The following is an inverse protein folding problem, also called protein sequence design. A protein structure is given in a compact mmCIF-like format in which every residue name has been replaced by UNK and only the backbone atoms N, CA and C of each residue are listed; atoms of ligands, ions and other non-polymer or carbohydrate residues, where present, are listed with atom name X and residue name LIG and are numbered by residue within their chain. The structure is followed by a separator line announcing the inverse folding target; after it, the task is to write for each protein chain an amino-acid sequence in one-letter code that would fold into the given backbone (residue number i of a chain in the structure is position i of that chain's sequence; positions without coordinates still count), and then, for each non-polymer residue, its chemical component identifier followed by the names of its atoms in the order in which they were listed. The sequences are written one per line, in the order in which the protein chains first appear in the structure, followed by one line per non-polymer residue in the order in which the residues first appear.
data_IF_761248734370
#
_entry.id   IF_761248734370
#
_cell.length_a   1.000
_cell.length_b   1.000
_cell.length_c   1.000
_cell.angle_alpha   90.00
_cell.angle_beta   90.00
_cell.angle_gamma   90.00
#
_symmetry.space_group_name_H-M   'P 1'
#
loop_
_entity.id
_entity.type
_entity.pdbx_description
1 polymer ?
#
# COMPACT_ATOMS: atom_id res chain seq x y z
N UNK A 1 -4.91 13.19 16.39
CA UNK A 1 -5.15 14.65 16.93
C UNK A 1 -4.66 15.94 15.68
N UNK A 2 -3.77 15.92 15.43
CA UNK A 2 -3.38 17.20 14.45
C UNK A 2 -3.87 17.07 13.49
N UNK A 3 -3.63 15.55 12.99
CA UNK A 3 -4.19 15.83 11.42
C UNK A 3 -5.73 15.93 11.54
N UNK A 4 -6.70 15.60 12.47
CA UNK A 4 -7.67 15.52 12.50
C UNK A 4 -8.48 16.88 12.53
N UNK A 5 -7.56 17.43 13.77
CA UNK A 5 -7.81 18.93 13.51
C UNK A 5 -7.59 20.09 12.13
N UNK A 6 -6.60 19.71 11.66
CA UNK A 6 -6.51 20.08 10.38
C UNK A 6 -7.51 20.00 9.39
N UNK A 7 -8.01 18.19 9.52
CA UNK A 7 -9.18 17.96 8.29
C UNK A 7 -10.29 18.29 8.80
N UNK A 8 -11.12 18.84 10.33
CA UNK A 8 -12.17 18.79 10.84
C UNK A 8 -12.64 20.93 10.43
N UNK A 9 -11.03 21.31 10.76
CA UNK A 9 -11.43 22.47 11.37
C UNK A 9 -11.85 23.62 9.60
N UNK A 10 -12.58 24.25 9.77
CA UNK A 10 -13.16 25.14 8.40
C UNK A 10 -12.10 25.97 8.11
N UNK A 11 -10.91 25.71 7.96
CA UNK A 11 -10.03 26.87 7.96
C UNK A 11 -10.26 27.82 6.38
N UNK A 12 -10.88 27.07 5.36
CA UNK A 12 -11.32 27.87 4.06
C UNK A 12 -12.81 28.63 4.67
N UNK A 13 -13.49 28.97 5.42
CA UNK A 13 -14.97 29.70 6.01
C UNK A 13 -14.06 30.73 6.29
N UNK A 14 -13.01 30.78 7.58
CA UNK A 14 -12.43 31.65 8.26
C UNK A 14 -11.41 32.26 7.45
N UNK A 15 -10.90 31.76 6.69
CA UNK A 15 -9.36 32.72 5.57
C UNK A 15 -10.64 33.08 4.37
N UNK A 16 -11.91 32.30 3.92
CA UNK A 16 -12.83 33.61 3.56
C UNK A 16 -13.04 34.59 3.53
N UNK A 17 -13.76 34.60 5.17
CA UNK A 17 -14.17 35.49 5.68
C UNK A 17 -13.33 36.88 6.27
N UNK A 18 -11.85 36.39 6.34
CA UNK A 18 -10.48 37.30 6.43
C UNK A 18 -10.56 37.99 5.41
N UNK A 19 -10.50 37.37 3.81
CA UNK A 19 -10.13 37.88 2.76
C UNK A 19 -11.36 38.74 2.02
N UNK A 20 -12.30 38.39 2.79
CA UNK A 20 -14.02 39.47 2.35
C UNK A 20 -13.91 40.77 2.99
N UNK A 21 -12.87 40.71 4.33
CA UNK A 21 -12.74 41.35 5.10
C UNK A 21 -11.42 43.02 4.62
N UNK A 22 -10.84 41.95 4.13
CA UNK A 22 -9.64 42.69 3.50
C UNK A 22 -9.66 42.85 2.33
N UNK A 23 -9.81 44.17 1.32
CA UNK A 23 -9.82 44.75 -0.33
C UNK A 23 -8.14 44.79 -0.38
N UNK A 24 -7.79 43.39 -1.32
CA UNK A 24 -6.56 42.92 -1.41
C UNK A 24 -6.24 41.90 -2.91
N UNK A 25 -6.70 42.46 -3.84
CA UNK A 25 -6.18 42.02 -5.19
C UNK A 25 -4.91 40.98 -5.15
N UNK A 26 -4.49 40.47 -3.71
CA UNK A 26 -3.45 39.74 -3.65
C UNK A 26 -3.41 38.59 -3.67
N UNK A 27 -3.04 37.71 -5.21
CA UNK A 27 -2.75 36.71 -5.37
C UNK A 27 -2.17 35.51 -4.45
N UNK A 28 -1.48 36.10 -3.14
CA UNK A 28 -1.11 35.54 -2.14
C UNK A 28 -2.03 34.82 -1.63
N UNK A 29 -3.02 35.29 -1.46
CA UNK A 29 -4.41 34.81 -0.79
C UNK A 29 -5.50 33.55 -1.45
N UNK A 30 -5.40 33.94 -2.86
CA UNK A 30 -5.82 32.76 -3.47
C UNK A 30 -5.15 31.38 -3.68
N UNK A 31 -3.76 31.50 -3.51
CA UNK A 31 -2.38 30.74 -3.40
C UNK A 31 -2.89 29.79 -2.14
N UNK A 32 -3.14 30.28 -0.68
CA UNK A 32 -3.23 29.98 0.29
C UNK A 32 -4.85 29.11 0.35
N UNK A 33 -5.50 29.61 -0.29
CA UNK A 33 -7.06 28.93 -0.52
C UNK A 33 -7.15 27.91 -1.37
N UNK A 34 -6.08 27.86 -1.86
CA UNK A 34 -6.28 26.65 -3.11
C UNK A 34 -5.31 25.29 -2.20
N UNK A 35 -3.97 25.59 -1.78
CA UNK A 35 -3.59 24.71 -0.87
C UNK A 35 -4.46 24.22 0.30
N UNK A 36 -4.90 25.21 1.14
CA UNK A 36 -6.23 24.59 2.01
C UNK A 36 -7.06 23.70 1.61
N UNK A 37 -7.29 24.16 0.37
CA UNK A 37 -8.54 23.24 -0.45
C UNK A 37 -8.48 21.94 -0.64
N UNK A 38 -6.92 22.05 -0.68
CA UNK A 38 -6.39 20.68 -1.10
C UNK A 38 -5.90 19.54 0.32
N UNK A 39 -5.80 20.29 1.03
CA UNK A 39 -5.53 19.94 2.86
C UNK A 39 -7.16 19.41 2.99
N UNK A 40 -7.73 19.33 2.38
CA UNK A 40 -9.27 19.43 2.63
C UNK A 40 -9.32 17.54 2.11
N UNK A 41 -8.82 17.14 1.44
CA UNK A 41 -8.51 15.59 0.91
C UNK A 41 -7.70 14.57 1.91
N UNK A 42 -7.49 15.73 2.78
CA UNK A 42 -6.60 14.65 4.14
C UNK A 42 -7.88 13.84 5.19
N UNK A 43 -9.09 14.34 4.89
CA UNK A 43 -10.09 13.70 5.04
C UNK A 43 -10.44 12.34 4.45
N UNK A 44 -10.33 12.36 3.16
CA UNK A 44 -10.09 10.38 2.44
C UNK A 44 -9.22 9.93 2.90
N UNK A 45 -7.79 10.67 3.41
CA UNK A 45 -7.50 9.46 4.57
C UNK A 45 -7.79 9.29 6.01
N UNK A 46 -8.54 9.47 6.21
CA UNK A 46 -9.46 9.64 7.51
C UNK A 46 -10.49 8.35 7.18
N UNK A 47 -11.53 8.31 6.01
CA UNK A 47 -12.19 7.61 5.38
C UNK A 47 -11.16 5.99 5.17
N UNK A 48 -10.23 6.31 4.48
CA UNK A 48 -9.52 4.80 4.60
C UNK A 48 -8.81 4.44 6.02
N UNK A 49 -8.62 5.62 7.07
CA UNK A 49 -8.07 4.71 8.43
C UNK A 49 -9.76 4.52 9.31
N UNK A 50 -10.65 4.98 9.03
CA UNK A 50 -12.19 4.36 9.24
C UNK A 50 -12.71 2.97 8.57
N UNK A 51 -12.26 2.98 6.86
CA UNK A 51 -12.11 1.86 7.02
C UNK A 51 -11.16 0.52 7.56
N UNK A 52 -10.11 0.73 7.59
CA UNK A 52 -8.99 0.57 8.29
C UNK A 52 -9.69 -0.52 10.36
N UNK A 53 -10.18 0.14 10.55
CA UNK A 53 -10.76 0.20 11.57
C UNK A 53 -11.77 -1.20 11.16
N UNK A 54 -12.52 -1.46 10.09
CA UNK A 54 -13.86 -2.08 9.86
C UNK A 54 -13.15 -3.31 9.60
N UNK A 55 -11.49 -3.83 9.43
CA UNK A 55 -10.74 -4.60 8.97
C UNK A 55 -11.00 -5.09 10.23
N UNK A 56 -10.58 -4.81 11.48
CA UNK A 56 -10.68 -5.82 13.11
C UNK A 56 -11.90 -6.61 13.15
N UNK A 57 -12.94 -6.39 12.47
CA UNK A 57 -14.13 -7.10 12.62
C UNK A 57 -13.68 -8.74 11.55
N UNK A 58 -13.53 -9.72 12.42
CA UNK A 58 -13.10 -11.70 11.80
C UNK A 58 -14.41 -11.68 11.20
N UNK A 59 -13.81 -12.19 9.72
CA UNK A 59 -14.29 -13.33 8.72
C UNK A 59 -13.83 -12.70 6.97
N UNK A 60 -13.48 -11.76 6.91
CA UNK A 60 -12.72 -11.33 5.72
C UNK A 60 -11.38 -10.87 5.19
N UNK A 61 -10.73 -12.14 5.27
CA UNK A 61 -8.90 -11.99 5.09
C UNK A 61 -9.16 -11.85 3.73
N UNK A 62 -9.53 -12.22 2.99
CA UNK A 62 -10.10 -12.03 1.33
C UNK A 62 -10.03 -10.03 1.39
N UNK A 63 -11.53 -9.78 1.87
CA UNK A 63 -11.33 -7.93 1.82
C UNK A 63 -10.71 -7.44 2.53
N UNK A 64 -9.57 -7.90 3.25
CA UNK A 64 -8.39 -7.08 4.47
C UNK A 64 -7.52 -6.70 3.08
N UNK A 65 -7.33 -8.19 2.42
CA UNK A 65 -6.01 -7.81 1.53
C UNK A 65 -6.08 -7.10 0.43
N UNK A 66 -7.40 -7.12 -0.01
CA UNK A 66 -8.28 -5.83 -1.47
C UNK A 66 -7.89 -4.63 -0.85
N UNK A 67 -8.78 -4.02 0.50
CA UNK A 67 -8.29 -2.71 1.00
C UNK A 67 -6.71 -2.32 1.31
N UNK A 68 -5.73 -3.42 1.78
CA UNK A 68 -4.54 -3.09 1.54
C UNK A 68 -3.79 -2.43 0.87
N UNK A 69 -4.35 -3.33 -0.71
CA UNK A 69 -3.42 -2.71 -2.45
C UNK A 69 -4.66 -1.37 -2.51
N UNK A 70 -5.69 -1.38 -2.26
CA UNK A 70 -6.61 -0.30 -2.68
C UNK A 70 -5.91 1.27 -1.64
N UNK A 71 -5.52 1.06 -0.51
CA UNK A 71 -5.06 1.75 0.50
C UNK A 71 -3.66 2.31 -0.04
N UNK A 72 -3.18 1.54 -0.86
CA UNK A 72 -1.59 1.89 -1.49
C UNK A 72 -1.87 2.71 -2.71
N UNK A 73 -2.98 2.09 -3.54
CA UNK A 73 -3.12 2.83 -5.08
C UNK A 73 -3.53 4.31 -4.78
N UNK A 74 -4.24 4.22 -3.79
CA UNK A 74 -4.80 5.82 -3.39
C UNK A 74 -4.10 6.35 -2.72
N UNK A 75 -3.23 6.31 -2.05
CA UNK A 75 -2.08 7.08 -1.28
C UNK A 75 -0.57 7.45 -2.56
N UNK A 76 -0.40 6.78 -3.50
CA UNK A 76 0.06 7.01 -4.53
C UNK A 76 -0.52 7.92 -5.68
N UNK A 77 -1.95 7.76 -6.13
CA UNK A 77 -2.37 8.49 -6.85
C UNK A 77 -2.72 9.74 -5.89
N UNK A 78 -3.27 10.08 -4.95
CA UNK A 78 -3.29 11.63 -4.31
C UNK A 78 -2.07 11.55 -4.01
N UNK A 79 -0.57 11.46 -3.97
CA UNK A 79 0.45 11.93 -4.00
C UNK A 79 1.00 12.63 -5.50
N UNK A 80 0.33 11.95 -6.12
CA UNK A 80 0.46 12.30 -7.89
C UNK A 80 -0.39 13.63 -7.78
N UNK A 81 -1.50 12.97 -7.82
CA UNK A 81 -2.51 14.81 -7.55
C UNK A 81 -2.25 16.04 -6.92
N UNK A 82 -1.72 15.79 -5.79
CA UNK A 82 -0.56 16.54 -4.85
C UNK A 82 0.57 17.65 -5.19
N UNK A 83 1.04 16.81 -6.11
CA UNK A 83 2.66 16.99 -6.37
C UNK A 83 2.46 17.76 -7.92
N UNK A 84 1.47 17.17 -8.31
CA UNK A 84 0.94 18.02 -9.60
C UNK A 84 0.42 19.01 -9.52
N UNK A 85 -0.40 19.10 -8.68
CA UNK A 85 -0.97 20.87 -8.20
C UNK A 85 -0.11 21.70 -7.83
N UNK A 86 0.66 21.00 -6.91
CA UNK A 86 2.27 22.13 -6.35
C UNK A 86 2.81 22.43 -7.62
N UNK A 87 2.83 21.45 -8.57
CA UNK A 87 3.79 21.89 -10.05
C UNK A 87 3.09 23.03 -10.85
N UNK A 88 1.56 22.92 -11.05
CA UNK A 88 1.54 24.10 -11.66
C UNK A 88 1.17 24.86 -10.97
N UNK A 89 1.14 25.44 -9.61
CA UNK A 89 1.52 26.46 -8.94
C UNK A 89 2.58 27.06 -9.02
N UNK A 90 3.84 26.04 -9.42
CA UNK A 90 5.04 26.89 -9.67
C UNK A 90 5.28 27.93 -10.70
N UNK A 91 4.29 27.58 -11.77
CA UNK A 91 3.58 28.46 -12.85
C UNK A 91 3.47 30.11 -12.79
N UNK A 92 2.65 29.79 -11.87
CA UNK A 92 1.99 31.02 -10.97
C UNK A 92 3.24 32.27 -10.58
N UNK A 93 4.25 31.54 -10.09
CA UNK A 93 5.16 32.07 -9.20
C UNK A 93 6.49 33.05 -10.19
N UNK A 94 6.29 32.43 -11.38
CA UNK A 94 7.61 32.83 -12.12
C UNK A 94 7.52 33.60 -13.15
N UNK A 95 5.78 34.22 -13.24
CA UNK A 95 5.22 35.52 -13.58
C UNK A 95 5.88 36.61 -13.99
N UNK A 96 6.86 36.80 -12.97
CA UNK A 96 7.76 38.23 -12.11
C UNK A 96 9.09 37.49 -12.44
N UNK A 97 9.67 36.48 -12.98
CA UNK A 97 10.67 36.10 -14.03
C UNK A 97 10.93 36.14 -15.50
N UNK A 98 11.42 36.04 -16.17
CA UNK A 98 11.60 36.55 -17.78
C UNK A 98 11.94 35.29 -17.70
N UNK A 99 11.64 33.83 -17.26
CA UNK A 99 11.85 32.88 -17.93
C UNK A 99 11.04 31.86 -18.21
N UNK A 100 11.20 30.51 -19.22
CA UNK A 100 10.10 29.85 -19.29
C UNK A 100 9.88 28.64 -18.73
N UNK A 101 8.56 28.16 -18.01
CA UNK A 101 8.15 27.51 -16.94
C UNK A 101 7.85 26.18 -17.60
N UNK A 102 8.02 25.06 -17.22
CA UNK A 102 7.80 23.77 -17.84
C UNK A 102 6.36 23.08 -18.67
N UNK A 103 5.76 23.89 -18.29
CA UNK A 103 4.90 24.06 -19.30
C UNK A 103 4.83 24.68 -21.12
N UNK A 104 5.46 26.28 -20.86
CA UNK A 104 5.62 26.46 -22.05
C UNK A 104 6.61 25.88 -22.59
N UNK A 105 7.76 25.31 -22.37
CA UNK A 105 8.59 24.57 -22.73
C UNK A 105 8.03 22.86 -23.75
N UNK A 106 6.88 22.83 -22.57
CA UNK A 106 6.50 21.28 -22.69
C UNK A 106 5.13 21.35 -24.39
N UNK A 107 4.52 22.64 -24.24
CA UNK A 107 3.79 22.52 -25.39
C UNK A 107 3.04 24.06 -24.63
N UNK A 108 3.84 24.70 -25.57
CA UNK A 108 2.80 26.74 -25.95
C UNK A 108 1.83 26.96 -26.12
N UNK A 109 0.71 25.92 -26.82
CA UNK A 109 -0.43 25.88 -27.05
C UNK A 109 -1.28 25.90 -25.70
N UNK A 110 -0.91 24.53 -24.92
CA UNK A 110 -1.26 24.25 -23.73
C UNK A 110 -1.25 25.23 -22.66
N UNK A 111 -0.31 26.51 -23.10
CA UNK A 111 -0.52 27.76 -21.94
C UNK A 111 -1.76 28.48 -21.90
N UNK A 112 -2.29 28.11 -23.37
CA UNK A 112 -3.56 29.50 -23.85
C UNK A 112 -5.08 28.56 -23.16
N UNK A 113 -4.92 27.16 -23.16
CA UNK A 113 -6.03 26.29 -22.96
C UNK A 113 -6.46 26.21 -21.45
N UNK A 114 -7.73 25.89 -21.37
CA UNK A 114 -8.09 25.51 -19.63
C UNK A 114 -8.02 24.73 -18.92
N UNK A 115 -8.17 24.93 -17.35
CA UNK A 115 -7.29 24.62 -16.16
C UNK A 115 -7.34 23.05 -16.34
N UNK A 116 -8.45 22.56 -17.17
CA UNK A 116 -8.33 20.74 -16.63
C UNK A 116 -7.25 20.12 -17.78
N UNK A 117 -6.73 20.61 -18.70
CA UNK A 117 -5.84 20.34 -20.24
C UNK A 117 -4.77 20.19 -19.22
N UNK A 118 -3.98 21.68 -18.40
CA UNK A 118 -2.64 22.05 -17.70
C UNK A 118 -2.46 21.03 -16.76
N UNK A 119 -3.73 20.40 -15.83
CA UNK A 119 -3.97 19.92 -14.92
C UNK A 119 -3.76 18.12 -15.03
N UNK A 120 -4.03 18.08 -16.30
CA UNK A 120 -3.95 16.46 -16.80
C UNK A 120 -2.47 16.31 -17.32
N UNK A 121 -1.86 17.52 -17.52
CA UNK A 121 -0.30 17.29 -18.30
C UNK A 121 0.19 17.19 -16.98
N UNK A 122 0.31 17.84 -15.92
CA UNK A 122 0.95 18.02 -14.25
C UNK A 122 0.94 17.23 -13.44
N UNK A 123 -0.83 16.29 -13.52
CA UNK A 123 -0.85 15.00 -13.09
C UNK A 123 0.06 13.83 -13.64
N UNK A 124 -0.03 13.92 -14.72
CA UNK A 124 0.37 12.85 -15.41
C UNK A 124 2.30 12.76 -15.38
N UNK A 125 2.65 13.87 -15.43
CA UNK A 125 4.32 14.26 -15.16
C UNK A 125 4.37 13.80 -13.63
N UNK A 126 3.48 13.96 -12.88
CA UNK A 126 3.81 13.77 -11.09
C UNK A 126 3.32 12.47 -11.03
N UNK A 127 2.83 11.33 -12.14
CA UNK A 127 2.18 10.12 -11.82
C UNK A 127 3.32 9.38 -12.45
N UNK A 128 4.38 10.14 -13.42
CA UNK A 128 5.52 9.13 -14.09
C UNK A 128 6.51 9.26 -13.52
N UNK A 129 6.80 10.22 -12.27
CA UNK A 129 7.66 10.76 -11.60
C UNK A 129 7.09 9.64 -10.33
N UNK A 130 6.12 9.68 -9.26
CA UNK A 130 5.91 9.06 -8.29
C UNK A 130 5.93 7.34 -9.01
N UNK A 131 5.52 6.91 -9.99
CA UNK A 131 5.21 5.46 -10.22
C UNK A 131 7.30 5.45 -10.62
N UNK A 132 8.01 6.25 -10.73
CA UNK A 132 9.57 5.80 -10.77
C UNK A 132 9.62 5.49 -12.54
N UNK A 133 8.99 5.95 -13.79
CA UNK A 133 9.19 5.52 -14.79
C UNK A 133 9.96 6.69 -15.77
N UNK A 134 9.31 7.79 -15.38
CA UNK A 134 10.22 9.22 -15.57
C UNK A 134 10.21 9.19 -17.41
N UNK A 135 9.09 8.83 -18.13
CA UNK A 135 9.74 9.20 -19.93
C UNK A 135 10.44 10.30 -19.95
N UNK A 136 10.73 12.02 -19.71
CA UNK A 136 11.55 12.28 -19.63
C UNK A 136 11.12 13.55 -21.01
N UNK A 137 9.37 13.47 -21.29
CA UNK A 137 8.93 14.43 -22.15
C UNK A 137 8.19 15.45 -21.70
N UNK A 138 8.14 15.91 -20.19
CA UNK A 138 7.65 17.09 -19.18
C UNK A 138 8.90 16.64 -18.72
N UNK A 139 10.07 17.97 -18.28
CA UNK A 139 11.06 18.40 -17.50
C UNK A 139 10.77 19.54 -16.74
N UNK A 140 11.32 19.74 -15.75
CA UNK A 140 11.44 20.84 -15.18
C UNK A 140 12.68 22.01 -15.40
N UNK A 141 12.45 23.54 -16.46
CA UNK A 141 12.86 24.17 -16.90
C UNK A 141 13.70 25.20 -16.09
N UNK A 142 13.06 25.57 -15.11
CA UNK A 142 13.87 26.30 -14.09
C UNK A 142 14.35 26.18 -12.77
N UNK A 143 15.00 26.63 -12.17
CA UNK A 143 16.20 25.85 -10.73
C UNK A 143 15.05 25.57 -9.61
N UNK A 144 13.84 26.72 -9.68
CA UNK A 144 12.82 25.87 -8.59
C UNK A 144 12.20 24.85 -9.06
N UNK A 145 11.67 24.93 -10.14
CA UNK A 145 10.85 23.47 -10.39
C UNK A 145 12.36 22.32 -10.46
N UNK A 146 13.42 22.91 -10.90
CA UNK A 146 14.55 21.60 -10.69
C UNK A 146 14.49 21.05 -9.59
N UNK A 147 14.76 22.06 -8.53
CA UNK A 147 15.19 21.59 -6.71
C UNK A 147 13.81 21.00 -6.27
N UNK A 148 12.39 21.21 -6.91
CA UNK A 148 10.87 20.59 -6.67
C UNK A 148 11.11 19.24 -6.90
N UNK A 149 11.41 19.20 -8.02
CA UNK A 149 11.39 17.81 -9.35
C UNK A 149 12.10 17.05 -8.32
N UNK A 150 13.89 17.42 -8.25
CA UNK A 150 14.51 16.50 -7.16
C UNK A 150 13.94 16.23 -5.60
N UNK A 151 13.54 16.64 -5.16
CA UNK A 151 13.28 16.65 -4.05
C UNK A 151 11.67 15.40 -3.56
N UNK A 152 11.31 15.73 -4.94
CA UNK A 152 9.62 14.97 -4.96
C UNK A 152 9.65 13.91 -5.71
N UNK A 153 10.90 14.07 -6.50
CA UNK A 153 11.78 12.68 -7.33
C UNK A 153 12.16 11.19 -5.91
N UNK A 154 12.35 11.99 -4.89
CA UNK A 154 12.96 11.05 -3.89
C UNK A 154 11.87 10.63 -2.95
N UNK A 155 11.11 11.64 -2.37
CA UNK A 155 9.55 11.32 -2.08
C UNK A 155 9.14 10.83 -2.92
N UNK A 156 8.51 10.80 -4.41
CA UNK A 156 7.77 9.49 -5.01
C UNK A 156 8.46 8.42 -5.02
N UNK A 157 9.88 7.80 -5.28
CA UNK A 157 10.20 6.88 -4.74
C UNK A 157 10.27 6.11 -3.69
N UNK A 158 9.91 6.72 -2.69
CA UNK A 158 9.87 6.18 -1.23
C UNK A 158 8.10 5.95 -1.03
N UNK A 159 7.40 5.94 -1.57
CA UNK A 159 6.12 5.84 -1.82
C UNK A 159 5.95 4.94 -2.74
N UNK A 160 6.66 5.09 -3.68
CA UNK A 160 6.63 3.78 -4.62
C UNK A 160 7.24 2.37 -4.35
N UNK A 161 7.85 2.92 -3.45
CA UNK A 161 8.88 1.77 -2.45
C UNK A 161 7.43 0.78 -1.46
N UNK A 162 6.99 1.96 -0.85
CA UNK A 162 6.00 1.53 -0.22
C UNK A 162 4.94 0.49 -0.62
N UNK A 163 4.76 1.21 -1.75
CA UNK A 163 3.48 0.64 -2.32
C UNK A 163 3.87 -1.13 -3.29
N UNK A 164 5.00 -0.99 -3.26
CA UNK A 164 5.66 -2.37 -3.94
C UNK A 164 6.02 -3.07 -2.58
N UNK A 165 6.18 -2.88 -1.10
CA UNK A 165 6.59 -3.24 0.01
C UNK A 165 5.06 -4.20 0.68
N UNK A 166 4.09 -3.28 0.02
CA UNK A 166 2.60 -3.97 0.39
C UNK A 166 2.15 -5.22 -0.35
N UNK A 167 2.54 -5.07 -2.15
CA UNK A 167 2.29 -5.82 -2.63
C UNK A 167 3.00 -6.83 -2.37
N UNK A 168 4.52 -7.06 -1.83
CA UNK A 168 5.59 -8.07 -1.63
C UNK A 168 4.82 -8.58 -0.70
N UNK A 169 4.38 -8.14 0.38
CA UNK A 169 3.77 -8.67 1.88
C UNK A 169 2.61 -9.82 1.62
N UNK A 170 1.74 -8.86 0.27
CA UNK A 170 0.28 -9.71 0.56
C UNK A 170 0.97 -11.01 -1.00
N UNK A 171 1.85 -10.92 -1.65
CA UNK A 171 1.83 -12.27 -2.21
C UNK A 171 2.73 -13.23 -1.48
N UNK A 172 3.46 -13.01 -0.28
CA UNK A 172 4.10 -13.55 0.56
C UNK A 172 3.13 -14.10 1.53
N UNK A 173 2.19 -13.58 1.79
CA UNK A 173 1.04 -13.79 2.56
C UNK A 173 0.01 -15.23 1.81
N UNK A 174 -0.25 -14.86 0.72
CA UNK A 174 -0.51 -15.58 -0.55
C UNK A 174 -0.16 -16.91 -0.75
N UNK A 175 1.07 -16.81 -0.83
CA UNK A 175 2.15 -17.94 -1.29
C UNK A 175 3.30 -18.80 -0.75
N UNK A 176 3.32 -17.98 1.08
CA UNK A 176 3.78 -18.86 1.66
C UNK A 176 2.83 -20.13 2.59
N UNK A 177 1.38 -20.17 2.40
CA UNK A 177 1.08 -21.20 2.69
C UNK A 177 1.06 -22.80 1.85
N UNK A 178 1.87 -22.31 0.52
CA UNK A 178 2.46 -23.29 -0.56
C UNK A 178 3.72 -23.52 -0.17
N UNK A 179 4.09 -22.89 -0.19
CA UNK A 179 5.79 -22.71 -0.32
C UNK A 179 6.37 -23.90 1.06
N UNK A 180 5.89 -23.49 1.88
CA UNK A 180 6.28 -24.44 3.32
C UNK A 180 6.33 -25.70 3.04
N UNK A 181 5.60 -26.30 2.31
CA UNK A 181 5.46 -27.81 1.87
C UNK A 181 6.42 -27.97 1.00
N UNK A 182 6.35 -27.44 0.28
CA UNK A 182 7.32 -27.66 -1.33
C UNK A 182 8.87 -27.60 -0.64
N UNK A 183 9.09 -26.81 0.46
CA UNK A 183 10.14 -26.80 0.91
C UNK A 183 10.74 -27.94 1.75
N UNK A 184 9.33 -28.08 2.93
CA UNK A 184 9.52 -29.17 3.53
C UNK A 184 9.54 -30.72 2.60
N UNK A 185 9.59 -30.54 1.29
CA UNK A 185 9.33 -32.16 0.21
C UNK A 185 10.41 -31.77 -0.10
N UNK A 186 10.86 -30.89 -0.45
CA UNK A 186 12.40 -30.63 -0.76
C UNK A 186 13.33 -31.01 0.25
N UNK A 187 13.30 -30.74 0.91
CA UNK A 187 14.27 -30.85 2.09
C UNK A 187 14.12 -32.72 2.83
N UNK A 188 13.13 -33.32 2.53
CA UNK A 188 12.81 -34.74 2.75
C UNK A 188 13.53 -35.83 1.96
N UNK A 189 13.21 -34.85 0.56
CA UNK A 189 13.77 -35.84 -0.96
C UNK A 189 15.01 -35.84 -0.41
N UNK A 190 15.85 -34.38 0.11
CA UNK A 190 17.40 -34.73 -0.10
C UNK A 190 17.80 -35.49 1.08
N UNK A 191 16.80 -35.55 2.14
CA UNK A 191 17.22 -36.13 3.44
C UNK A 191 17.67 -37.79 2.86
N UNK A 192 16.65 -38.14 2.26
CA UNK A 192 16.44 -39.76 1.78
C UNK A 192 17.13 -39.79 0.84
N UNK A 193 17.51 -39.16 -0.06
CA UNK A 193 18.66 -39.73 -1.80
C UNK A 193 20.06 -39.24 -0.52
N UNK A 194 20.17 -38.62 0.70
CA UNK A 194 21.75 -38.38 1.31
C UNK A 194 21.92 -39.73 2.15
N UNK A 195 20.68 -40.34 2.82
CA UNK A 195 20.25 -42.01 3.41
C UNK A 195 20.36 -43.05 2.28
N UNK A 196 20.01 -42.74 1.17
CA UNK A 196 20.44 -43.92 0.70
C UNK A 196 18.76 -44.64 0.39
N UNK A 197 18.07 -44.23 0.99
CA UNK A 197 16.62 -44.92 1.02
C UNK A 197 16.50 -45.79 -0.50
N UNK A 198 15.55 -47.20 -0.24
CA UNK A 198 15.11 -47.61 -1.04
C UNK A 198 14.00 -47.06 -2.14
N UNK A 199 13.63 -46.95 -3.29
CA UNK A 199 12.93 -46.21 -3.94
C UNK A 199 11.18 -45.97 -3.59
N UNK A 200 11.13 -47.79 -3.01
CA UNK A 200 10.00 -48.00 -2.70
C UNK A 200 9.50 -47.17 -1.03
N UNK A 201 10.55 -47.42 -0.55
CA UNK A 201 10.24 -46.27 0.54
C UNK A 201 10.25 -45.01 0.56
N UNK A 202 10.76 -44.29 -0.55
CA UNK A 202 11.07 -42.91 -1.06
C UNK A 202 9.46 -42.71 -1.69
N UNK A 203 8.77 -43.42 -2.29
CA UNK A 203 7.87 -43.29 -2.79
C UNK A 203 6.54 -43.42 -2.07
N UNK A 204 6.17 -44.56 -0.58
CA UNK A 204 5.72 -44.34 0.93
C UNK A 204 5.78 -43.16 1.25
N UNK A 205 6.86 -42.70 1.74
CA UNK A 205 7.05 -40.81 2.58
C UNK A 205 6.70 -40.27 1.37
N UNK A 206 7.19 -39.81 0.51
CA UNK A 206 5.86 -39.06 -0.42
C UNK A 206 4.91 -39.14 -0.73
N UNK A 207 4.13 -40.11 -0.62
CA UNK A 207 2.47 -40.35 -0.53
C UNK A 207 1.73 -40.29 0.47
N UNK A 208 3.05 -40.38 1.33
CA UNK A 208 1.92 -39.99 2.68
C UNK A 208 2.43 -38.51 2.78
N UNK A 209 3.31 -38.04 2.74
CA UNK A 209 3.32 -36.19 2.82
C UNK A 209 2.24 -35.60 2.26
N UNK A 210 2.10 -36.25 0.68
CA UNK A 210 1.49 -35.69 -0.25
C UNK A 210 -0.04 -35.75 0.22
N UNK A 211 -0.56 -36.95 0.84
CA UNK A 211 -1.65 -37.42 1.21
C UNK A 211 -1.98 -36.27 2.70
N UNK A 212 -1.56 -36.39 3.57
CA UNK A 212 -1.04 -35.54 4.90
C UNK A 212 -1.67 -34.45 4.59
N UNK A 213 -1.05 -33.98 3.61
CA UNK A 213 -1.37 -31.95 3.17
C UNK A 213 -2.77 -32.17 2.66
N UNK A 214 -3.23 -32.93 1.98
CA UNK A 214 -4.24 -32.91 0.64
C UNK A 214 -5.48 -33.26 1.79
N UNK A 215 -5.36 -33.95 3.31
CA UNK A 215 -6.37 -34.11 4.37
C UNK A 215 -6.20 -32.31 4.83
N UNK A 216 -5.47 -32.15 5.20
CA UNK A 216 -5.34 -30.99 5.89
C UNK A 216 -3.80 -30.04 6.16
N UNK A 217 -3.89 -28.63 5.37
CA UNK A 217 -2.87 -27.84 5.38
C UNK A 217 -2.48 -27.61 7.43
N UNK A 218 -3.68 -27.92 8.23
CA UNK A 218 -4.06 -27.37 9.54
C UNK A 218 -3.49 -28.35 10.20
N UNK A 219 -3.01 -29.73 9.77
CA UNK A 219 -2.45 -30.81 10.71
C UNK A 219 -1.60 -30.15 12.06
N UNK A 220 -0.53 -29.39 11.24
CA UNK A 220 0.73 -28.75 11.84
C UNK A 220 0.38 -27.48 12.64
N UNK A 221 -0.69 -27.24 11.77
CA UNK A 221 -1.49 -26.32 12.89
C UNK A 221 -2.18 -26.03 14.42
N UNK A 222 -2.71 -27.35 13.88
CA UNK A 222 -3.87 -27.73 15.20
C UNK A 222 -2.59 -27.58 16.56
N UNK A 223 -2.07 -28.49 16.40
CA UNK A 223 -1.16 -28.81 17.53
C UNK A 223 -0.52 -27.02 18.26
N UNK A 224 0.36 -26.60 17.31
CA UNK A 224 0.77 -24.88 17.02
C UNK A 224 -0.34 -24.38 18.44
N UNK A 225 -1.92 -24.13 17.46
CA UNK A 225 -2.92 -23.35 18.27
C UNK A 225 -3.48 -23.60 19.38
N UNK A 226 -3.71 -25.26 19.39
CA UNK A 226 -4.05 -25.75 20.92
C UNK A 226 -3.02 -25.39 21.97
N UNK A 227 -1.16 -25.08 21.44
CA UNK A 227 -0.58 -24.59 22.10
C UNK A 227 -0.10 -23.76 22.38
N UNK A 228 -0.96 -22.52 21.67
CA UNK A 228 -1.02 -21.84 22.19
C UNK A 228 -2.26 -20.96 22.64
N UNK A 229 -2.89 -21.63 23.30
CA UNK A 229 -4.60 -21.46 24.11
C UNK A 229 -4.31 -21.27 25.23
N UNK A 230 -4.27 -20.88 26.24
CA UNK A 230 -4.96 -20.91 27.33
C UNK A 230 -5.09 -22.44 28.16
N UNK A 231 -4.63 -23.04 29.05
CA UNK A 231 -4.99 -24.81 29.43
C UNK A 231 -6.42 -24.35 29.67
N UNK A 232 -7.19 -23.91 30.02
CA UNK A 232 -8.68 -23.25 30.25
C UNK A 232 -9.53 -23.60 29.05
N UNK A 233 -9.32 -22.79 27.77
CA UNK A 233 -9.85 -22.99 26.73
C UNK A 233 -9.28 -23.86 25.72
N UNK A 234 -7.68 -24.78 26.13
CA UNK A 234 -7.88 -25.73 25.29
C UNK A 234 -8.38 -26.67 25.55
N UNK A 235 -8.90 -27.04 26.93
CA UNK A 235 -9.75 -27.83 27.61
C UNK A 235 -11.41 -27.77 27.24
N UNK A 236 -11.78 -27.00 27.06
CA UNK A 236 -12.91 -26.35 25.90
C UNK A 236 -13.12 -26.18 24.81
N UNK A 237 -12.27 -26.00 24.16
CA UNK A 237 -12.05 -26.89 22.59
C UNK A 237 -12.47 -28.08 22.23
N UNK A 238 -11.20 -28.36 23.25
CA UNK A 238 -10.88 -30.43 23.02
C UNK A 238 -12.45 -30.80 23.44
N UNK A 239 -13.21 -30.57 24.21
CA UNK A 239 -14.70 -31.31 24.86
C UNK A 239 -15.66 -30.64 23.46
N UNK A 240 -15.04 -30.12 22.61
CA UNK A 240 -16.27 -29.72 21.54
C UNK A 240 -15.89 -30.76 20.47
N UNK A 241 -14.40 -31.46 19.93
CA UNK A 241 -14.40 -32.50 19.08
C UNK A 241 -14.98 -33.84 19.84
N UNK A 242 -15.82 -34.57 18.60
CA UNK A 242 -16.46 -35.53 18.85
C UNK A 242 -15.56 -36.89 18.84
N UNK A 243 -13.98 -36.61 18.39
CA UNK A 243 -13.04 -37.52 18.41
C UNK A 243 -11.47 -37.03 18.73
N UNK A 244 -10.66 -37.81 19.45
CA UNK A 244 -9.49 -36.91 20.30
C UNK A 244 -8.67 -36.48 18.83
N UNK A 245 -7.96 -35.99 18.57
CA UNK A 245 -7.01 -35.34 17.56
C UNK A 245 -6.61 -36.45 17.26
N UNK A 246 -5.86 -36.55 16.27
CA UNK A 246 -5.61 -37.81 15.64
C UNK A 246 -4.21 -38.17 16.08
N UNK A 247 -3.07 -37.22 16.26
CA UNK A 247 -2.28 -37.11 16.99
C UNK A 247 -1.37 -37.60 18.40
N UNK A 248 -2.65 -37.92 18.45
CA UNK A 248 -2.85 -38.87 20.03
C UNK A 248 -2.64 -40.48 19.43
N UNK A 249 -3.46 -40.39 18.19
CA UNK A 249 -3.48 -41.81 18.33
C UNK A 249 -2.38 -42.16 17.42
N UNK A 250 -1.34 -41.41 16.51
CA UNK A 250 -0.35 -41.71 16.16
C UNK A 250 1.38 -41.45 16.84
N UNK A 251 0.83 -40.91 18.30
CA UNK A 251 2.42 -41.14 19.34
C UNK A 251 2.09 -42.51 20.21
N UNK A 252 0.90 -43.03 20.35
CA UNK A 252 1.13 -44.50 20.56
C UNK A 252 1.51 -45.85 19.83
N UNK A 253 1.75 -45.22 18.41
CA UNK A 253 2.87 -46.20 17.92
C UNK A 253 4.19 -46.51 18.51
N UNK A 254 4.06 -48.05 19.22
CA UNK A 254 5.71 -48.11 19.87
C UNK A 254 6.76 -48.06 18.97
N UNK A 255 7.86 -47.36 19.19
CA UNK A 255 8.94 -47.75 18.45
C UNK A 255 10.12 -49.15 18.39
#
# INVERSE_FOLDING_TARGET
FALDFAGSFPIDKILLAFVDTHNTDDLSSLRILKAVRMLKLVRAVKLMDVLSKLQEKEGFATFKRLLQIAKSVFVMGYSAHLIGCIFTMLIDEERFGAGVHWLAAYDPELVEQDNWHRYIAAVYWASVTVSTIGYGDILPVTHIEREFACVMAIFGACIFAYGMGNITSLIQQTVGSGMRFDTLLASTVEWMEYRRLPKDVQGQVKRHLYSSMRRSPTIYQEHQVLASLPPGLTRTVLSCFSSPPNWKQDAELPL
#
